data_IF_167862240984
#
_entry.id   IF_167862240984
#
_cell.length_a   1.000
_cell.length_b   1.000
_cell.length_c   1.000
_cell.angle_alpha   90.00
_cell.angle_beta   90.00
_cell.angle_gamma   90.00
#
_symmetry.space_group_name_H-M   'P 1'
#
loop_
_entity.id
_entity.type
_entity.pdbx_description
1 polymer ?
#
# COMPACT_ATOMS: atom_id res chain seq x y z
N UNK A 1 21.71 37.69 -26.03
CA UNK A 1 20.74 37.70 -25.32
C UNK A 1 20.29 36.57 -25.12
N UNK A 2 20.49 36.38 -23.37
CA UNK A 2 20.41 35.03 -22.94
C UNK A 2 19.05 35.39 -22.43
N UNK A 3 17.80 34.26 -23.29
CA UNK A 3 16.76 34.04 -22.24
C UNK A 3 17.01 33.32 -21.16
N UNK A 4 16.48 34.30 -19.94
CA UNK A 4 15.74 33.53 -18.77
C UNK A 4 14.98 32.33 -19.33
N UNK A 5 15.69 31.16 -19.04
CA UNK A 5 13.95 30.01 -19.05
C UNK A 5 14.07 30.22 -17.50
N UNK A 6 13.36 30.47 -17.07
CA UNK A 6 12.77 30.64 -15.47
C UNK A 6 12.54 29.16 -15.46
N UNK A 7 13.22 28.59 -14.68
CA UNK A 7 13.09 27.80 -13.28
C UNK A 7 11.63 26.69 -13.16
N UNK A 8 11.29 25.85 -14.25
CA UNK A 8 10.09 24.94 -14.20
C UNK A 8 10.81 23.73 -13.87
N UNK A 9 11.03 23.61 -12.86
CA UNK A 9 11.07 22.32 -12.21
C UNK A 9 9.42 21.59 -12.20
N UNK A 10 9.59 20.25 -12.89
CA UNK A 10 8.60 19.51 -12.71
C UNK A 10 8.40 18.45 -11.56
N UNK A 11 7.61 18.16 -11.33
CA UNK A 11 7.19 17.03 -10.19
C UNK A 11 8.84 15.85 -10.24
N UNK A 12 8.34 15.23 -11.35
CA UNK A 12 9.61 14.32 -12.21
C UNK A 12 10.94 14.73 -11.92
N UNK A 13 11.14 16.15 -11.22
CA UNK A 13 12.91 16.78 -10.79
C UNK A 13 13.09 17.05 -9.47
N UNK A 14 11.75 16.18 -9.11
CA UNK A 14 11.75 16.11 -7.42
C UNK A 14 11.74 14.64 -6.92
N UNK A 15 13.58 14.09 -6.10
CA UNK A 15 13.67 13.01 -5.84
C UNK A 15 12.57 12.46 -4.43
N UNK A 16 11.82 11.98 -5.24
CA UNK A 16 10.54 11.48 -4.27
C UNK A 16 11.06 10.35 -3.10
N UNK A 17 12.31 9.63 -3.21
CA UNK A 17 13.08 8.70 -2.60
C UNK A 17 13.19 8.75 -1.05
N UNK A 18 12.76 10.30 -0.63
CA UNK A 18 13.20 10.41 1.15
C UNK A 18 11.44 10.13 1.53
N UNK A 19 10.16 10.47 0.36
CA UNK A 19 9.08 10.21 1.03
C UNK A 19 9.02 8.60 0.76
N UNK A 20 9.44 7.94 -0.15
CA UNK A 20 9.44 6.55 -0.02
C UNK A 20 9.99 5.98 1.08
N UNK A 21 11.02 6.26 1.79
CA UNK A 21 12.11 5.64 2.60
C UNK A 21 11.17 6.12 4.15
N UNK A 22 10.50 7.07 4.34
CA UNK A 22 9.63 7.30 5.19
C UNK A 22 8.72 6.95 5.07
N UNK A 23 8.01 6.29 4.17
CA UNK A 23 6.70 5.39 3.81
C UNK A 23 6.74 4.22 4.34
N UNK A 24 8.57 3.84 3.95
CA UNK A 24 8.81 1.71 4.36
C UNK A 24 9.10 1.83 5.28
N UNK A 25 9.55 3.30 6.22
CA UNK A 25 9.60 3.30 7.63
C UNK A 25 8.47 2.89 8.18
N UNK A 26 7.35 3.81 8.55
CA UNK A 26 6.47 3.89 8.93
C UNK A 26 5.61 2.74 8.61
N UNK A 27 5.34 2.26 7.41
CA UNK A 27 5.02 0.86 7.32
C UNK A 27 5.40 -0.51 7.72
N UNK A 28 6.96 -0.35 8.33
CA UNK A 28 7.70 -1.40 9.26
C UNK A 28 7.20 -1.65 10.21
N UNK A 29 7.21 -0.19 11.18
CA UNK A 29 7.20 -0.44 12.31
C UNK A 29 5.18 -0.93 12.81
N UNK A 30 4.64 -0.18 12.16
CA UNK A 30 3.63 -0.55 12.08
C UNK A 30 2.75 -2.06 11.83
N UNK A 31 3.58 -2.70 10.76
CA UNK A 31 3.73 -3.94 10.49
C UNK A 31 4.30 -5.10 11.78
N UNK A 32 5.35 -4.86 12.43
CA UNK A 32 5.60 -4.76 13.58
C UNK A 32 4.90 -4.67 14.73
N UNK A 33 4.07 -3.70 14.78
CA UNK A 33 3.22 -3.68 15.84
C UNK A 33 2.05 -4.56 15.77
N UNK A 34 1.27 -4.77 14.37
CA UNK A 34 0.62 -5.32 14.11
C UNK A 34 0.77 -7.20 14.39
N UNK A 35 2.28 -7.22 13.99
CA UNK A 35 2.43 -9.11 14.65
C UNK A 35 2.48 -8.76 16.07
N UNK A 36 2.84 -7.92 16.83
CA UNK A 36 2.96 -8.45 18.37
C UNK A 36 1.86 -8.09 19.18
N UNK A 37 0.91 -6.79 18.98
CA UNK A 37 -0.32 -6.49 19.55
C UNK A 37 -1.72 -7.12 19.07
N UNK A 38 -1.24 -7.90 18.14
CA UNK A 38 -2.97 -7.78 17.41
C UNK A 38 -2.81 -9.82 17.37
N UNK A 39 -1.71 -10.22 16.09
CA UNK A 39 -0.94 -11.44 16.13
C UNK A 39 -0.17 -11.84 15.16
N UNK A 40 0.58 -12.44 14.79
CA UNK A 40 1.47 -12.99 13.43
C UNK A 40 0.30 -13.45 12.38
N UNK A 41 -0.24 -14.22 12.92
CA UNK A 41 -1.72 -14.70 11.86
C UNK A 41 -2.41 -13.49 11.46
N UNK A 42 -2.68 -12.83 11.96
CA UNK A 42 -3.88 -12.06 11.79
C UNK A 42 -2.84 -11.25 10.35
N UNK A 43 -1.32 -10.71 11.15
CA UNK A 43 -0.57 -9.90 10.52
C UNK A 43 -0.59 -11.01 8.96
N UNK A 44 -0.43 -12.17 9.29
CA UNK A 44 -0.34 -13.35 7.36
C UNK A 44 -1.36 -12.67 6.45
N UNK A 45 -2.43 -12.31 7.43
CA UNK A 45 -4.07 -12.74 6.48
C UNK A 45 -4.19 -11.51 6.08
N UNK A 46 -3.79 -10.29 6.50
CA UNK A 46 -3.32 -8.56 6.04
C UNK A 46 -2.32 -8.57 4.83
N UNK A 47 -1.35 -9.26 4.85
CA UNK A 47 -0.25 -9.08 4.33
C UNK A 47 -0.73 -9.73 2.79
N UNK A 48 -0.83 -10.97 2.78
CA UNK A 48 -1.61 -11.49 1.78
C UNK A 48 -2.75 -10.76 0.78
N UNK A 49 -3.60 -10.21 1.93
CA UNK A 49 -4.85 -9.23 1.15
C UNK A 49 -3.82 -8.08 0.42
N UNK A 50 -3.18 -7.50 0.96
CA UNK A 50 -2.36 -6.41 0.54
C UNK A 50 -1.64 -6.80 -0.61
N UNK A 51 -1.03 -7.71 -0.93
CA UNK A 51 -0.29 -8.12 -1.61
C UNK A 51 -0.58 -8.61 -2.99
N UNK A 52 -2.15 -8.95 -2.92
CA UNK A 52 -3.02 -9.30 -3.75
C UNK A 52 -3.27 -7.95 -4.72
N UNK A 53 -3.73 -7.37 -3.69
CA UNK A 53 -3.97 -5.70 -3.91
C UNK A 53 -3.13 -4.95 -4.94
N UNK A 54 -1.55 -4.80 -4.56
CA UNK A 54 -0.69 -4.27 -5.15
C UNK A 54 -0.33 -5.35 -6.34
N UNK A 55 -0.24 -6.41 -6.45
CA UNK A 55 -0.30 -6.92 -7.48
C UNK A 55 -1.39 -6.62 -8.60
N UNK A 56 -2.71 -6.92 -8.02
CA UNK A 56 -3.70 -6.11 -9.02
C UNK A 56 -3.95 -4.64 -9.70
N UNK A 57 -3.18 -4.04 -9.02
CA UNK A 57 -2.74 -2.74 -9.38
C UNK A 57 -1.47 -2.19 -9.98
N UNK A 58 -0.80 -3.35 -10.11
CA UNK A 58 0.45 -3.11 -10.97
C UNK A 58 0.22 -4.08 -12.42
N UNK A 59 -0.67 -5.08 -12.26
CA UNK A 59 -1.02 -5.79 -13.61
C UNK A 59 -2.24 -4.82 -14.16
N UNK A 60 -2.73 -3.98 -13.68
CA UNK A 60 -3.55 -2.92 -14.38
C UNK A 60 -3.07 -1.72 -14.77
N UNK A 61 -1.99 -1.31 -13.91
CA UNK A 61 -1.12 0.12 -14.46
C UNK A 61 0.03 -0.64 -15.78
N UNK A 62 0.35 -1.84 -15.66
CA UNK A 62 0.98 -2.50 -17.11
C UNK A 62 0.42 -3.18 -18.10
N UNK A 63 -1.42 -2.56 -18.17
CA UNK A 63 -2.03 -2.70 -19.08
C UNK A 63 -2.55 -3.83 -19.43
N UNK A 64 -2.61 -4.99 -18.25
CA UNK A 64 -3.27 -6.09 -18.04
C UNK A 64 -4.53 -6.52 -17.11
N UNK A 65 -5.53 -5.84 -17.78
CA UNK A 65 -6.47 -6.43 -17.11
C UNK A 65 -6.80 -7.64 -16.70
N UNK A 66 -6.73 -8.38 -17.71
CA UNK A 66 -6.92 -9.99 -17.19
C UNK A 66 -6.29 -10.37 -16.15
N UNK A 67 -5.19 -10.23 -15.89
CA UNK A 67 -4.50 -11.03 -14.83
C UNK A 67 -4.92 -10.00 -13.34
N UNK A 68 -5.14 -8.81 -13.55
CA UNK A 68 -5.51 -7.60 -12.52
C UNK A 68 -7.15 -8.35 -12.23
N UNK A 69 -7.83 -8.81 -12.70
CA UNK A 69 -9.16 -9.08 -12.42
C UNK A 69 -9.03 -10.57 -11.89
N UNK A 70 -7.78 -11.04 -12.16
CA UNK A 70 -7.75 -12.44 -11.65
C UNK A 70 -7.17 -12.76 -10.11
N UNK A 71 -6.49 -11.34 -10.06
CA UNK A 71 -5.77 -11.41 -8.70
C UNK A 71 -6.65 -10.79 -7.78
N UNK A 72 -7.49 -9.69 -8.59
CA UNK A 72 -8.93 -9.05 -7.56
C UNK A 72 -9.88 -10.51 -6.97
N UNK A 73 -10.44 -11.29 -7.67
CA UNK A 73 -10.80 -12.31 -7.72
C UNK A 73 -10.94 -12.83 -6.58
N UNK A 74 -9.44 -13.24 -6.20
CA UNK A 74 -8.44 -14.13 -5.29
C UNK A 74 -8.72 -13.55 -3.80
N UNK A 75 -8.44 -11.99 -4.04
CA UNK A 75 -8.79 -10.92 -3.01
C UNK A 75 -10.16 -11.08 -2.64
N UNK A 76 -10.99 -11.07 -3.32
CA UNK A 76 -12.18 -11.35 -2.47
C UNK A 76 -12.66 -12.56 -2.41
N UNK A 77 -12.24 -13.89 -3.00
CA UNK A 77 -12.38 -14.81 -1.89
C UNK A 77 -11.57 -14.88 -0.39
N UNK A 78 -10.33 -14.10 -0.36
CA UNK A 78 -9.77 -14.21 1.26
C UNK A 78 -10.61 -13.12 2.16
N UNK A 79 -11.28 -12.71 1.59
CA UNK A 79 -11.77 -11.13 2.02
C UNK A 79 -13.34 -12.12 2.61
N UNK A 80 -13.98 -13.37 1.88
CA UNK A 80 -15.41 -13.40 2.32
C UNK A 80 -15.01 -14.32 3.28
N UNK A 81 -13.61 -15.52 3.30
CA UNK A 81 -13.47 -16.43 3.99
C UNK A 81 -12.74 -15.74 5.29
N UNK A 82 -12.51 -14.39 5.49
CA UNK A 82 -11.88 -13.31 6.74
C UNK A 82 -12.86 -13.61 7.50
N UNK A 83 -12.71 -14.35 9.16
CA UNK A 83 -13.48 -13.99 10.57
C UNK A 83 -13.84 -12.50 10.45
N UNK A 84 -14.96 -12.96 10.96
CA UNK A 84 -15.97 -11.40 11.10
C UNK A 84 -14.75 -10.88 12.03
N UNK A 85 -14.82 -11.16 13.12
CA UNK A 85 -13.78 -10.27 14.64
C UNK A 85 -12.04 -9.97 14.33
N UNK A 86 -11.68 -10.28 12.32
CA UNK A 86 -10.69 -9.80 11.87
C UNK A 86 -10.99 -8.58 10.70
N UNK A 87 -12.75 -8.02 10.44
CA UNK A 87 -12.83 -7.72 9.54
C UNK A 87 -12.27 -6.21 10.07
N UNK A 88 -12.69 -5.52 11.43
CA UNK A 88 -12.52 -4.74 12.20
C UNK A 88 -11.24 -4.06 12.12
N UNK A 89 -10.22 -4.94 12.83
CA UNK A 89 -8.79 -4.78 12.70
C UNK A 89 -8.18 -4.77 11.52
N UNK A 90 -8.73 -5.77 10.22
CA UNK A 90 -7.99 -5.30 9.10
C UNK A 90 -8.44 -3.78 8.31
N UNK A 91 -9.90 -3.42 8.18
CA UNK A 91 -10.00 -1.97 8.38
C UNK A 91 -9.51 -0.71 8.93
N UNK A 92 -9.16 -1.10 10.45
CA UNK A 92 -7.97 -0.24 11.05
C UNK A 92 -6.85 -0.37 10.57
N UNK A 93 -6.31 -1.60 9.80
CA UNK A 93 -4.34 -1.55 9.45
C UNK A 93 -4.99 -0.92 8.50
N UNK A 94 -5.64 -0.74 7.26
CA UNK A 94 -5.56 -0.07 6.22
C UNK A 94 -5.73 1.39 6.48
N UNK A 95 -6.51 1.88 7.55
CA UNK A 95 -6.70 3.14 7.61
C UNK A 95 -5.52 3.78 8.32
N UNK A 96 -4.75 2.92 9.15
CA UNK A 96 -3.38 3.68 9.88
C UNK A 96 -2.43 3.41 8.76
N UNK A 97 -2.34 2.69 7.70
CA UNK A 97 -1.41 2.53 6.45
C UNK A 97 -1.61 3.68 5.69
N UNK A 98 -2.77 4.20 5.35
CA UNK A 98 -3.26 5.64 4.62
C UNK A 98 -2.74 6.61 5.32
N UNK A 99 -2.89 6.59 7.18
CA UNK A 99 -2.67 7.67 7.54
C UNK A 99 -1.51 7.84 7.88
N UNK A 100 -0.24 7.02 7.78
CA UNK A 100 0.69 7.09 7.62
C UNK A 100 1.77 7.32 6.51
N UNK A 101 1.38 6.82 5.17
CA UNK A 101 1.31 7.71 4.69
C UNK A 101 1.53 9.29 4.32
N UNK A 102 0.10 9.95 4.83
CA UNK A 102 -0.34 11.12 4.89
C UNK A 102 0.27 11.89 5.64
N UNK A 103 1.36 11.13 6.91
CA UNK A 103 2.31 11.90 7.99
C UNK A 103 3.45 12.06 6.94
N UNK A 104 4.19 11.00 6.16
CA UNK A 104 5.41 10.89 5.50
C UNK A 104 4.84 12.00 4.52
N UNK A 105 4.27 12.34 4.03
CA UNK A 105 3.46 13.73 2.46
C UNK A 105 3.94 14.79 3.48
#
# INVERSE_FOLDING_TARGET
>A
MESAIDGFHFAEDYPLAPLEDDCRLLKSLLDDCLRIEVSDEFFQKLERIRMLASCAAGMFQAHDPESSQFLASKMQGELKELPLEDAMPLARACGHYLNLTGIAE
#
